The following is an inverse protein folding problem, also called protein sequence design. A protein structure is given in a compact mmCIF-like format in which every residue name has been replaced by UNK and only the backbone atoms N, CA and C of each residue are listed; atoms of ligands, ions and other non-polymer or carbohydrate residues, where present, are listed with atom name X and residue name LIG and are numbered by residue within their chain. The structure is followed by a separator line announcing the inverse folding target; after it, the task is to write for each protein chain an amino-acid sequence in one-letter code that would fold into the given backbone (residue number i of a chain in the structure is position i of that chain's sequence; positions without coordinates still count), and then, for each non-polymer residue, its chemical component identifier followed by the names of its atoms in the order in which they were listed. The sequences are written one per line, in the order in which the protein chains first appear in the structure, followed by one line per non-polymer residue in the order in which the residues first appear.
data_IF_426232557575
#
_entry.id   IF_426232557575
#
_cell.length_a   1.000
_cell.length_b   1.000
_cell.length_c   1.000
_cell.angle_alpha   90.00
_cell.angle_beta   90.00
_cell.angle_gamma   90.00
#
_symmetry.space_group_name_H-M   'P 1'
#
loop_
_entity.id
_entity.type
_entity.pdbx_description
1 polymer ?
#
# COMPACT_ATOMS: atom_id res chain seq x y z
N UNK A 1 9.32 -23.02 4.40
CA UNK A 1 8.85 -21.54 3.23
C UNK A 1 7.94 -21.23 3.84
N UNK A 2 7.59 -19.73 4.36
CA UNK A 2 6.47 -20.03 4.82
C UNK A 2 5.72 -19.15 3.82
N UNK A 3 4.15 -19.92 3.60
CA UNK A 3 3.68 -19.92 2.32
C UNK A 3 2.88 -18.48 1.75
N UNK A 4 2.72 -17.54 2.83
CA UNK A 4 1.89 -16.65 3.02
C UNK A 4 2.40 -15.61 2.73
N UNK A 5 1.69 -15.03 1.32
CA UNK A 5 2.20 -13.71 0.97
C UNK A 5 1.38 -12.17 1.82
N UNK A 6 2.15 -11.32 1.99
CA UNK A 6 1.91 -9.83 2.48
C UNK A 6 1.83 -9.27 1.12
N UNK A 7 0.45 -8.66 1.25
CA UNK A 7 0.12 -7.56 0.40
C UNK A 7 -0.03 -6.08 1.09
N UNK A 8 0.75 -5.23 0.49
CA UNK A 8 0.14 -3.65 1.30
C UNK A 8 -0.09 -2.79 0.00
N UNK A 9 -1.48 -2.15 0.54
CA UNK A 9 -2.34 -1.18 -0.25
C UNK A 9 -2.04 0.39 0.68
N UNK A 10 -1.20 1.04 -0.08
CA UNK A 10 -1.31 2.61 0.05
C UNK A 10 -2.35 3.30 -0.19
N UNK A 11 -3.01 3.63 0.40
CA UNK A 11 -3.91 4.75 -0.67
C UNK A 11 -3.76 6.39 -0.16
N UNK A 12 -3.28 7.25 -1.02
CA UNK A 12 -3.07 8.60 -1.40
C UNK A 12 -4.52 9.11 -2.10
N UNK A 13 -5.30 9.48 -1.41
CA UNK A 13 -6.70 10.36 -2.25
C UNK A 13 -6.37 11.58 -2.88
N UNK A 14 -5.64 12.27 -2.46
CA UNK A 14 -5.26 13.44 -3.28
C UNK A 14 -3.66 13.72 -3.74
N UNK A 15 -3.13 14.68 -4.65
CA UNK A 15 -1.80 15.28 -4.12
C UNK A 15 -1.40 16.09 -2.91
N UNK A 16 -1.33 16.31 -2.14
CA UNK A 16 -1.25 16.76 -0.89
C UNK A 16 -0.90 15.78 0.19
N UNK A 17 -1.55 14.75 0.53
CA UNK A 17 -2.11 13.33 0.78
C UNK A 17 -0.82 12.36 0.38
N UNK A 18 -0.77 12.58 -0.43
CA UNK A 18 0.84 12.18 -1.50
C UNK A 18 1.58 13.04 -1.09
N UNK A 19 1.53 14.04 -1.14
CA UNK A 19 3.34 14.35 -0.41
C UNK A 19 3.35 15.05 1.24
N UNK A 20 2.36 14.89 1.65
CA UNK A 20 2.28 14.67 3.24
C UNK A 20 3.14 14.26 4.23
N UNK A 21 3.87 13.51 3.54
CA UNK A 21 5.31 12.32 3.92
C UNK A 21 4.78 11.59 5.01
N UNK A 22 3.08 11.55 5.06
CA UNK A 22 2.93 10.63 5.92
C UNK A 22 2.53 9.36 5.05
N UNK A 23 3.16 8.22 5.64
CA UNK A 23 2.79 6.47 4.90
C UNK A 23 4.11 6.17 4.03
N UNK A 24 4.37 6.13 2.63
CA UNK A 24 5.00 5.20 1.85
C UNK A 24 6.08 4.31 2.54
N UNK A 25 5.15 3.46 3.48
CA UNK A 25 6.26 2.82 4.52
C UNK A 25 6.01 1.33 3.70
N UNK A 26 6.49 0.91 2.99
CA UNK A 26 6.25 -0.26 1.78
C UNK A 26 6.87 -1.25 2.44
N UNK A 27 6.26 -2.15 3.20
CA UNK A 27 7.07 -3.75 3.86
C UNK A 27 6.69 -4.89 3.64
N UNK A 28 5.49 -4.96 2.66
CA UNK A 28 4.94 -6.52 1.87
C UNK A 28 5.98 -7.16 0.75
N UNK A 29 5.53 -8.37 0.28
CA UNK A 29 6.11 -9.09 -0.69
C UNK A 29 5.74 -8.51 -1.73
N UNK A 30 4.40 -8.15 -1.48
CA UNK A 30 3.99 -6.81 -2.79
C UNK A 30 3.00 -5.98 -1.93
N UNK A 31 3.63 -4.51 -3.34
CA UNK A 31 3.29 -3.41 -2.72
C UNK A 31 2.74 -2.48 -3.34
N UNK A 32 1.62 -1.73 -3.09
CA UNK A 32 0.66 -1.42 -4.31
C UNK A 32 0.53 0.02 -3.70
N UNK A 33 0.34 1.14 -4.63
CA UNK A 33 -0.14 2.67 -4.51
C UNK A 33 -1.40 2.56 -5.07
N UNK A 34 -2.15 3.32 -4.28
CA UNK A 34 -3.76 3.56 -5.10
C UNK A 34 -4.27 4.68 -4.73
N UNK A 35 -4.69 5.49 -5.82
CA UNK A 35 -5.04 6.63 -6.34
C UNK A 35 -6.17 6.92 -7.06
N UNK A 36 -6.56 8.14 -7.37
CA UNK A 36 -7.55 8.67 -8.44
C UNK A 36 -6.82 8.61 -9.47
N UNK A 37 -7.26 8.59 -10.71
CA UNK A 37 -7.01 7.95 -11.93
C UNK A 37 -6.17 9.21 -12.05
N UNK A 38 -6.55 10.60 -12.30
CA UNK A 38 -5.52 12.01 -13.00
C UNK A 38 -4.42 12.21 -11.81
N UNK A 39 -4.72 12.05 -10.75
CA UNK A 39 -3.11 11.58 -9.70
C UNK A 39 -2.04 10.73 -10.45
N UNK A 40 -2.75 9.46 -10.64
CA UNK A 40 -1.76 8.34 -10.77
C UNK A 40 -0.97 8.75 -12.34
N UNK A 41 -2.10 9.42 -13.41
CA UNK A 41 -1.32 9.87 -14.67
C UNK A 41 -0.57 11.07 -14.25
N UNK A 42 -0.60 11.88 -13.59
CA UNK A 42 0.43 13.03 -13.18
C UNK A 42 1.72 12.20 -12.74
N UNK A 43 1.55 11.49 -11.49
CA UNK A 43 2.58 10.81 -11.03
C UNK A 43 3.62 10.26 -11.94
N UNK A 44 2.76 9.60 -12.64
CA UNK A 44 3.73 8.90 -14.72
C UNK A 44 4.12 10.34 -15.22
N UNK A 45 3.96 10.74 -15.79
CA UNK A 45 4.03 11.80 -16.55
C UNK A 45 5.64 12.54 -16.02
N UNK A 46 4.82 12.99 -14.87
CA UNK A 46 5.99 13.85 -13.60
C UNK A 46 7.50 12.64 -13.78
N UNK A 47 7.29 11.74 -14.38
CA UNK A 47 8.33 9.95 -13.71
C UNK A 47 8.67 9.83 -12.46
N UNK A 48 7.43 10.29 -11.46
CA UNK A 48 7.77 10.38 -9.83
C UNK A 48 6.68 9.53 -9.06
N UNK A 49 7.04 7.63 -9.56
CA UNK A 49 6.27 7.13 -8.99
C UNK A 49 7.47 6.88 -7.72
N UNK A 50 6.58 6.69 -6.16
CA UNK A 50 7.38 6.07 -5.08
C UNK A 50 8.01 4.73 -5.28
N UNK A 51 9.55 4.34 -4.85
CA UNK A 51 10.12 3.33 -4.36
C UNK A 51 9.60 2.51 -3.88
N UNK A 52 10.04 1.40 -4.74
CA UNK A 52 9.64 -0.12 -3.85
C UNK A 52 7.78 -0.35 -3.63
N UNK A 53 7.59 -0.18 -4.84
CA UNK A 53 6.27 -0.62 -5.53
C UNK A 53 5.92 -1.25 -6.21
N UNK A 54 5.27 -2.22 -6.87
CA UNK A 54 4.85 -3.22 -8.05
C UNK A 54 4.06 -2.89 -8.72
N UNK A 55 2.92 -1.93 -8.32
CA UNK A 55 1.75 -1.16 -9.34
C UNK A 55 1.19 -0.20 -8.68
N UNK A 56 0.73 0.86 -9.60
CA UNK A 56 -0.50 2.14 -9.17
C UNK A 56 -1.80 1.40 -9.46
N UNK A 57 -2.60 1.35 -8.90
CA UNK A 57 -3.87 0.83 -8.58
C UNK A 57 -4.82 2.62 -8.93
N UNK A 58 -5.47 2.10 -9.45
CA UNK A 58 -6.73 3.36 -9.30
C UNK A 58 -8.71 2.35 -9.02
N UNK A 59 -9.06 2.69 -8.00
CA UNK A 59 -10.46 2.20 -7.87
C UNK A 59 -11.06 2.93 -9.05
N UNK A 60 -12.19 1.78 -10.05
CA UNK A 60 -13.42 1.82 -11.30
C UNK A 60 -14.45 1.49 -10.33
N UNK A 61 -15.43 1.25 -10.48
CA UNK A 61 -16.96 0.91 -9.72
C UNK A 61 -16.43 -0.24 -8.85
N UNK A 62 -15.85 0.62 -8.25
CA UNK A 62 -15.57 -0.70 -7.01
C UNK A 62 -14.53 -1.69 -6.76
N UNK A 63 -13.69 -1.99 -7.90
CA UNK A 63 -12.90 -2.64 -8.22
C UNK A 63 -11.62 -1.88 -8.19
N UNK A 64 -10.28 -2.22 -7.88
CA UNK A 64 -9.24 -1.97 -8.28
C UNK A 64 -8.67 -2.43 -9.52
N UNK A 65 -8.10 -1.35 -10.33
CA UNK A 65 -7.74 -1.63 -11.53
C UNK A 65 -6.18 -1.35 -11.57
N UNK A 66 -5.48 -1.97 -12.51
CA UNK A 66 -3.60 -1.28 -12.73
C UNK A 66 -4.03 -0.63 -13.70
N UNK A 67 -3.04 0.82 -13.51
CA UNK A 67 -2.97 2.42 -14.45
C UNK A 67 -1.31 1.75 -14.92
N UNK A 68 -0.43 1.22 -13.77
CA UNK A 68 0.71 1.40 -13.89
C UNK A 68 1.18 -0.30 -13.33
N UNK A 69 1.84 -1.24 -14.38
CA UNK A 69 2.59 -2.32 -13.75
C UNK A 69 4.25 -1.67 -13.33
N UNK A 70 4.58 -1.88 -12.76
CA UNK A 70 5.97 -1.34 -12.06
C UNK A 70 7.03 -3.10 -11.57
N UNK A 71 6.25 -3.65 -11.71
CA UNK A 71 6.77 -5.13 -10.77
C UNK A 71 7.84 -5.43 -12.72
N UNK A 72 8.95 -6.34 -11.72
CA UNK A 72 10.74 -6.46 -12.49
C UNK A 72 11.15 -5.00 -12.68
N UNK A 73 11.23 -4.34 -11.49
CA UNK A 73 11.91 -3.79 -11.10
C UNK A 73 13.42 -4.10 -10.35
N UNK A 74 13.46 -5.58 -10.65
CA UNK A 74 14.60 -6.23 -9.92
C UNK A 74 13.91 -6.68 -8.55
N UNK A 75 13.44 -6.11 -7.73
CA UNK A 75 12.81 -6.65 -5.83
C UNK A 75 12.11 -7.71 -6.23
N UNK A 76 11.98 -8.99 -5.86
CA UNK A 76 11.28 -9.97 -5.79
C UNK A 76 10.21 -9.80 -4.00
N UNK A 77 10.31 -9.02 -3.32
CA UNK A 77 9.59 -8.61 -2.16
C UNK A 77 11.06 -7.73 -1.58
N UNK A 78 9.91 -6.65 -0.86
CA UNK A 78 10.54 -5.35 -0.08
C UNK A 78 10.13 -5.55 1.61
N UNK A 79 9.84 -6.94 1.90
CA UNK A 79 9.68 -7.68 3.46
C UNK A 79 10.81 -7.64 3.76
N UNK A 80 10.69 -6.87 5.02
CA UNK A 80 11.32 -7.06 6.39
C UNK A 80 11.61 -7.63 7.71
N UNK A 81 10.60 -8.11 7.91
CA UNK A 81 10.09 -9.15 8.83
C UNK A 81 9.09 -10.25 8.50
N UNK A 82 9.88 -11.14 9.59
CA UNK A 82 8.90 -12.77 9.16
C UNK A 82 7.34 -12.45 9.57
N UNK A 83 6.74 -13.81 8.84
CA UNK A 83 5.48 -13.49 9.17
C UNK A 83 4.68 -13.38 9.87
N UNK A 84 5.26 -14.11 10.80
CA UNK A 84 4.99 -14.20 12.88
C UNK A 84 4.84 -12.78 13.16
N UNK A 85 5.81 -11.76 12.87
CA UNK A 85 6.04 -10.52 13.06
C UNK A 85 4.92 -9.45 12.12
N UNK A 86 4.57 -9.89 10.94
CA UNK A 86 3.52 -9.20 10.34
C UNK A 86 2.32 -9.60 10.98
N UNK A 87 1.70 -10.62 11.23
CA UNK A 87 0.99 -10.94 11.70
C UNK A 87 0.43 -10.40 13.23
N UNK A 88 1.66 -10.61 13.66
CA UNK A 88 1.19 -9.78 15.03
C UNK A 88 1.03 -8.39 15.12
N UNK A 89 1.71 -7.92 13.88
CA UNK A 89 1.66 -5.96 13.60
C UNK A 89 -0.17 -5.77 13.42
N UNK A 90 -0.82 -6.87 12.23
CA UNK A 90 -1.75 -6.92 11.89
C UNK A 90 -2.91 -6.90 13.14
N UNK A 91 -2.93 -8.24 14.08
CA UNK A 91 -3.62 -8.15 14.92
C UNK A 91 -3.58 -7.18 16.30
N UNK A 92 -2.46 -6.64 16.01
CA UNK A 92 -2.13 -5.38 17.44
C UNK A 92 -3.38 -4.16 17.15
N UNK A 93 -2.78 -3.87 16.04
CA UNK A 93 -3.45 -2.78 15.01
C UNK A 93 -5.20 -2.78 15.48
N UNK A 94 -5.70 -4.37 14.65
CA UNK A 94 -7.19 -4.64 14.94
C UNK A 94 -7.58 -4.36 16.06
N UNK A 95 -6.55 -4.50 16.99
CA UNK A 95 -7.31 -4.63 18.51
C UNK A 95 -6.87 -3.76 19.32
N UNK A 96 -6.05 -2.60 18.83
CA UNK A 96 -6.49 -1.29 18.89
C UNK A 96 -8.11 -0.42 18.41
N UNK A 97 -7.76 -0.58 17.45
CA UNK A 97 -9.13 -0.17 16.40
C UNK A 97 -10.83 -0.65 17.13
N UNK A 98 -10.87 -2.22 17.36
CA UNK A 98 -11.93 -2.49 18.53
C UNK A 98 -11.86 -2.16 19.32
N UNK A 99 -11.00 -1.66 20.39
CA UNK A 99 -11.03 -1.14 21.76
C UNK A 99 -11.25 0.77 21.90
N UNK A 100 -11.11 1.36 20.60
CA UNK A 100 -11.76 2.69 20.25
C UNK A 100 -12.43 2.89 20.16
N UNK A 101 -13.71 2.31 19.49
CA UNK A 101 -15.29 1.94 18.68
C UNK A 101 -16.04 1.23 19.94
N UNK A 102 -15.30 0.82 21.49
CA UNK A 102 -16.30 0.11 22.52
C UNK A 102 -16.03 1.42 23.20
N UNK A 103 -15.16 2.68 23.28
CA UNK A 103 -15.60 3.95 24.17
C UNK A 103 -16.21 4.66 23.56
N UNK A 104 -16.71 4.80 22.45
CA UNK A 104 -17.74 5.44 21.70
C UNK A 104 -18.86 5.10 21.45
N UNK A 105 -19.37 4.37 22.01
CA UNK A 105 -20.43 3.53 21.89
C UNK A 105 -21.19 3.73 23.38
#
# INVERSE_FOLDING_TARGET
MELGTFACYEIKSCPEDFESGNGLTFYGDRNYLVVPRGLGERLHEERRPPRAIDQVLAPRGGRLVTLYDLSGNGCPSYRRRVASEMLYAMVEAGGVRAKRYRKEA
#
